data_IF_541269372157
#
_entry.id   IF_541269372157
#
_cell.length_a   1.000
_cell.length_b   1.000
_cell.length_c   1.000
_cell.angle_alpha   90.00
_cell.angle_beta   90.00
_cell.angle_gamma   90.00
#
_symmetry.space_group_name_H-M   'P 1'
#
loop_
_entity.id
_entity.type
_entity.pdbx_description
1 polymer ?
#
# COMPACT_ATOMS: atom_id res chain seq x y z
N UNK A 1 24.06 1.26 -7.52
CA UNK A 1 22.76 1.50 -7.90
C UNK A 1 21.84 1.13 -7.40
N UNK A 2 20.32 1.27 -6.31
CA UNK A 2 20.06 0.80 -6.12
C UNK A 2 18.26 0.77 -6.89
N UNK A 3 18.11 -0.25 -7.59
CA UNK A 3 17.15 0.04 -8.31
C UNK A 3 16.02 -0.55 -7.63
N UNK A 4 15.31 0.04 -6.78
CA UNK A 4 13.99 -0.38 -6.05
C UNK A 4 12.97 -1.18 -7.13
N UNK A 5 12.69 -2.07 -7.75
CA UNK A 5 12.00 -2.29 -8.48
C UNK A 5 10.70 -2.69 -7.50
N UNK A 6 10.85 -3.57 -6.65
CA UNK A 6 9.89 -3.79 -5.49
C UNK A 6 10.24 -2.97 -3.93
N UNK A 7 9.08 -2.03 -3.36
CA UNK A 7 8.68 -1.63 -2.69
C UNK A 7 8.26 -2.83 -1.58
N UNK A 8 8.53 -3.32 -0.16
CA UNK A 8 8.06 -4.21 0.51
C UNK A 8 7.35 -3.07 1.19
N UNK A 9 6.07 -3.11 1.08
CA UNK A 9 4.86 -2.43 2.43
C UNK A 9 4.66 -2.82 3.33
N UNK A 10 5.53 -2.90 4.44
CA UNK A 10 5.12 -3.46 5.88
C UNK A 10 4.38 -2.72 6.31
N UNK A 11 2.91 -3.12 6.78
CA UNK A 11 1.70 -2.50 7.53
C UNK A 11 2.42 -2.84 8.62
N UNK A 12 2.36 -1.65 9.56
CA UNK A 12 2.47 -1.29 11.14
C UNK A 12 1.28 -1.83 11.40
N UNK A 13 1.10 -3.10 11.77
CA UNK A 13 0.06 -3.33 12.71
C UNK A 13 -0.59 -2.12 14.14
N UNK A 14 -1.71 -1.81 13.65
CA UNK A 14 -1.99 -0.53 14.67
C UNK A 14 -1.83 -1.03 16.32
N UNK A 15 -0.93 -0.62 16.34
CA UNK A 15 -0.42 -0.70 18.01
C UNK A 15 -1.80 -1.42 18.77
N UNK A 16 -1.59 -1.94 19.69
CA UNK A 16 -3.60 -2.52 20.19
C UNK A 16 -3.61 -1.45 20.95
N UNK A 17 -4.97 -1.00 19.84
CA UNK A 17 -6.06 -0.27 21.07
C UNK A 17 -6.20 -0.68 22.18
N UNK A 18 -5.78 -0.62 23.52
CA UNK A 18 -6.22 -1.41 24.58
C UNK A 18 -7.50 -1.19 24.91
N UNK A 19 -8.51 -1.72 24.75
CA UNK A 19 -9.72 -2.41 25.23
C UNK A 19 -10.05 -4.05 25.61
N UNK A 20 -9.83 -3.93 27.01
CA UNK A 20 -10.30 -5.09 27.30
C UNK A 20 -9.17 -6.53 26.66
N UNK A 21 -9.49 -7.50 27.01
CA UNK A 21 -8.86 -8.88 26.99
C UNK A 21 -8.87 -9.49 25.40
N UNK A 22 -9.52 -8.94 24.78
CA UNK A 22 -10.11 -9.65 23.22
C UNK A 22 -8.58 -8.97 22.21
N UNK A 23 -8.05 -9.92 21.82
CA UNK A 23 -7.45 -9.48 20.30
C UNK A 23 -8.36 -9.54 19.28
N UNK A 24 -8.70 -9.00 19.03
CA UNK A 24 -9.39 -8.73 17.54
C UNK A 24 -8.63 -8.79 16.51
N UNK A 25 -8.14 -9.74 15.92
CA UNK A 25 -6.92 -9.71 14.95
C UNK A 25 -7.71 -9.17 13.91
N UNK A 26 -6.90 -8.02 13.03
CA UNK A 26 -7.28 -7.54 11.77
C UNK A 26 -7.38 -8.39 10.76
N UNK A 27 -8.19 -9.55 10.36
CA UNK A 27 -8.47 -10.85 9.45
C UNK A 27 -9.74 -10.22 8.46
N UNK A 28 -10.03 -9.26 8.64
CA UNK A 28 -11.40 -9.29 7.49
C UNK A 28 -11.40 -7.92 6.60
N UNK A 29 -11.24 -8.39 5.39
CA UNK A 29 -11.20 -7.40 4.03
C UNK A 29 -9.95 -7.38 3.22
N UNK A 30 -9.44 -6.38 2.78
CA UNK A 30 -8.27 -6.47 1.98
C UNK A 30 -7.97 -5.32 1.98
N UNK A 31 -6.48 -5.12 1.43
CA UNK A 31 -5.78 -4.16 1.46
C UNK A 31 -5.81 -2.91 -0.56
N UNK A 32 -5.48 -2.08 -0.52
CA UNK A 32 -5.26 -0.92 -1.96
C UNK A 32 -4.25 -0.52 -1.69
N UNK A 33 -3.06 -0.17 -2.66
CA UNK A 33 -2.13 0.51 -2.25
C UNK A 33 -2.07 1.19 -3.47
N UNK A 34 -2.21 3.06 -3.68
CA UNK A 34 -2.27 3.36 -4.84
C UNK A 34 -0.54 4.53 -4.92
N UNK A 35 -0.44 4.80 -5.62
CA UNK A 35 0.72 6.29 -6.23
C UNK A 35 -0.24 7.57 -6.46
N UNK A 36 -0.36 8.40 -5.75
CA UNK A 36 -0.84 9.87 -5.94
C UNK A 36 0.23 10.91 -6.04
N UNK A 37 -0.18 11.71 -7.21
CA UNK A 37 0.38 13.05 -7.27
C UNK A 37 0.45 14.00 -5.81
N UNK A 38 0.97 14.54 -5.61
CA UNK A 38 1.01 16.12 -4.97
C UNK A 38 -0.22 16.93 -4.91
N UNK A 39 -1.04 16.89 -5.86
CA UNK A 39 -2.54 17.28 -6.17
C UNK A 39 -3.80 16.09 -5.57
N UNK A 40 -3.09 15.16 -5.33
CA UNK A 40 -4.19 14.33 -4.91
C UNK A 40 -4.95 13.18 -5.40
N UNK A 41 -4.77 13.19 -7.03
CA UNK A 41 -4.89 12.77 -7.96
C UNK A 41 -4.33 11.14 -8.37
N UNK A 42 -4.57 10.24 -8.73
CA UNK A 42 -4.18 8.50 -8.70
C UNK A 42 -3.61 8.81 -9.93
N UNK A 43 -2.00 8.41 -9.80
CA UNK A 43 -1.32 8.12 -10.57
C UNK A 43 -1.39 6.59 -11.44
N UNK A 44 -1.19 5.61 -9.98
CA UNK A 44 -1.05 4.59 -10.40
C UNK A 44 -1.41 3.48 -9.67
N UNK A 45 -2.38 2.54 -10.06
CA UNK A 45 -2.80 1.62 -8.91
C UNK A 45 -1.85 0.71 -8.45
N UNK A 46 -0.88 0.44 -7.66
CA UNK A 46 -0.01 -0.26 -7.58
C UNK A 46 -0.71 -2.04 -6.98
N UNK A 47 -1.70 -1.90 -6.09
CA UNK A 47 -2.23 -2.87 -5.74
C UNK A 47 -3.22 -2.84 -5.68
N UNK A 48 -4.35 -3.21 -5.87
CA UNK A 48 -4.31 -4.93 -6.38
C UNK A 48 -4.17 -4.49 -8.26
N UNK A 49 -3.63 -5.51 -8.47
CA UNK A 49 -2.92 -5.38 -10.23
C UNK A 49 -4.54 -6.06 -11.25
N UNK A 50 -5.28 -6.50 -10.88
CA UNK A 50 -6.12 -7.56 -11.65
C UNK A 50 -7.67 -6.11 -11.58
N UNK A 51 -7.56 -5.52 -11.08
CA UNK A 51 -9.02 -4.14 -10.82
C UNK A 51 -10.07 -4.86 -10.05
N UNK A 52 -9.50 -5.53 -9.07
CA UNK A 52 -10.34 -5.97 -7.82
C UNK A 52 -10.27 -4.59 -7.02
N UNK A 53 -11.62 -4.28 -6.08
CA UNK A 53 -11.25 -3.07 -5.63
C UNK A 53 -10.40 -3.08 -4.32
N UNK A 54 -9.93 -4.19 -4.05
CA UNK A 54 -9.23 -4.80 -2.79
C UNK A 54 -8.37 -6.24 -3.18
N UNK A 55 -7.95 -6.03 -2.46
CA UNK A 55 -6.56 -7.75 -2.97
C UNK A 55 -6.26 -8.35 -1.05
N UNK A 56 -6.61 -9.49 -1.16
CA UNK A 56 -5.99 -10.26 0.39
C UNK A 56 -6.97 -10.45 1.25
N UNK A 57 -8.58 -10.16 0.17
CA UNK A 57 -10.16 -10.72 0.51
C UNK A 57 -10.04 -11.97 1.36
N UNK A 58 -8.93 -13.07 1.38
CA UNK A 58 -9.20 -14.33 2.35
C UNK A 58 -8.09 -14.50 3.10
N UNK A 59 -7.99 -14.36 4.10
CA UNK A 59 -7.18 -15.06 5.62
C UNK A 59 -5.62 -14.80 5.15
N UNK A 60 -5.74 -13.19 4.71
CA UNK A 60 -4.14 -12.63 4.53
C UNK A 60 -3.89 -11.65 6.08
N UNK A 61 -3.21 -13.05 6.80
CA UNK A 61 -2.07 -12.53 7.90
C UNK A 61 -0.67 -11.66 6.69
N UNK A 62 -0.78 -11.50 5.35
CA UNK A 62 0.29 -10.72 4.89
C UNK A 62 0.51 -9.51 5.60
N UNK A 63 1.84 -9.70 5.88
CA UNK A 63 2.59 -7.92 6.68
C UNK A 63 3.59 -7.69 5.48
N UNK A 64 3.20 -7.74 4.68
CA UNK A 64 3.95 -7.42 3.20
C UNK A 64 3.57 -7.59 1.54
N UNK A 65 3.92 -6.32 0.66
CA UNK A 65 3.14 -6.78 -0.43
C UNK A 65 4.51 -6.03 -1.30
N UNK A 66 5.37 -6.93 -1.99
CA UNK A 66 5.83 -6.19 -3.35
C UNK A 66 4.81 -5.64 -4.71
N UNK A 67 5.29 -4.27 -4.62
CA UNK A 67 4.83 -3.20 -5.58
C UNK A 67 5.46 -3.13 -6.67
N UNK A 68 5.35 -3.06 -8.15
CA UNK A 68 5.74 -2.16 -9.32
C UNK A 68 5.43 -1.14 -9.62
N UNK A 69 6.59 -0.10 -10.00
CA UNK A 69 6.31 1.42 -10.38
C UNK A 69 6.33 0.86 -11.74
N UNK A 70 5.41 1.66 -12.47
CA UNK A 70 5.62 1.83 -14.32
C UNK A 70 5.79 3.31 -14.19
N UNK A 71 5.50 3.93 -13.40
CA UNK A 71 5.91 5.36 -14.06
C UNK A 71 6.20 6.35 -12.89
N UNK A 72 7.34 7.27 -13.49
CA UNK A 72 8.16 8.27 -12.94
C UNK A 72 7.13 9.22 -12.27
N UNK A 73 7.31 9.71 -10.88
CA UNK A 73 6.61 10.54 -10.38
C UNK A 73 7.48 11.27 -9.37
N UNK A 74 7.36 12.83 -8.91
CA UNK A 74 7.94 13.20 -8.09
C UNK A 74 6.96 13.91 -6.98
N UNK A 75 7.43 13.97 -5.85
CA UNK A 75 6.47 14.32 -4.87
C UNK A 75 5.28 13.65 -4.45
N UNK A 76 5.70 12.42 -4.91
CA UNK A 76 4.14 11.26 -5.02
C UNK A 76 4.53 10.84 -3.67
N UNK A 77 2.99 10.20 -3.30
CA UNK A 77 2.73 9.80 -1.98
C UNK A 77 2.47 8.47 -2.10
N UNK A 78 2.34 7.17 -1.82
CA UNK A 78 1.85 6.14 -1.72
C UNK A 78 1.31 5.88 -0.52
N UNK A 79 0.10 5.24 -1.01
CA UNK A 79 -1.38 5.40 -0.11
C UNK A 79 -1.95 3.87 -0.02
N UNK A 80 -1.72 3.32 1.38
CA UNK A 80 -2.17 2.34 1.72
C UNK A 80 -3.54 2.28 2.74
N UNK A 81 -4.59 1.64 1.70
CA UNK A 81 -5.96 1.58 2.41
C UNK A 81 -6.02 0.15 3.00
N UNK A 82 -6.52 0.19 3.95
CA UNK A 82 -6.95 -1.35 4.50
C UNK A 82 -7.92 -1.46 5.16
N UNK A 83 -9.16 -2.39 4.83
CA UNK A 83 -10.57 -2.34 5.61
C UNK A 83 -10.56 -2.95 6.82
N UNK A 84 -11.24 -3.15 7.64
CA UNK A 84 -11.35 -3.45 9.00
C UNK A 84 -13.06 -4.08 9.20
N UNK A 85 -13.39 -4.96 7.95
CA UNK A 85 -14.74 -4.84 8.40
C UNK A 85 -15.07 -5.85 9.25
N UNK A 86 -14.73 -6.15 10.12
CA UNK A 86 -14.67 -6.68 12.05
C UNK A 86 -14.85 -5.31 12.47
N UNK A 87 -15.24 -4.21 12.23
CA UNK A 87 -15.85 -3.11 13.44
C UNK A 87 -16.39 -2.20 12.38
N UNK A 88 -16.90 -2.65 10.94
CA UNK A 88 -17.88 -2.11 9.87
C UNK A 88 -17.78 -2.05 9.08
N UNK A 89 -18.50 -2.04 7.57
CA UNK A 89 -18.52 -2.05 6.50
C UNK A 89 -17.68 -0.81 5.56
N UNK A 90 -17.58 0.32 6.16
CA UNK A 90 -17.10 1.21 6.04
C UNK A 90 -15.15 1.60 6.97
N UNK A 91 -15.33 0.91 7.68
CA UNK A 91 -14.25 0.81 8.37
C UNK A 91 -12.94 0.94 7.67
N UNK A 92 -11.78 1.87 7.42
CA UNK A 92 -10.86 2.33 6.60
C UNK A 92 -9.19 2.75 7.67
N UNK A 93 -7.87 1.37 7.51
CA UNK A 93 -7.01 2.16 7.97
C UNK A 93 -6.11 3.05 6.84
N UNK A 94 -5.75 4.00 6.99
CA UNK A 94 -4.70 4.58 5.96
C UNK A 94 -3.73 5.07 6.67
N UNK A 95 -2.50 4.62 5.64
CA UNK A 95 -1.01 5.25 5.93
C UNK A 95 -0.55 5.36 4.42
N UNK A 96 0.35 6.82 4.66
CA UNK A 96 0.86 7.43 3.40
C UNK A 96 2.20 7.11 3.70
N UNK A 97 3.13 7.23 2.64
CA UNK A 97 4.82 7.43 2.57
C UNK A 97 4.87 8.29 1.55
N UNK A 98 5.36 9.50 1.33
CA UNK A 98 6.12 10.18 0.56
C UNK A 98 7.14 9.75 -0.23
N UNK A 99 7.21 9.62 -1.73
CA UNK A 99 8.11 9.50 -2.30
C UNK A 99 8.44 9.94 -3.78
N UNK A 100 9.83 9.39 -4.11
CA UNK A 100 10.03 10.24 -5.76
C UNK A 100 10.47 8.82 -6.21
N UNK A 101 9.64 8.48 -6.93
CA UNK A 101 10.08 7.44 -8.82
C UNK A 101 10.72 7.83 -9.94
N UNK A 102 11.82 7.86 -9.86
CA UNK A 102 12.95 7.86 -10.83
C UNK A 102 12.65 6.49 -12.07
N UNK A 103 13.18 7.58 -13.04
CA UNK A 103 13.21 6.50 -14.48
C UNK A 103 14.34 5.99 -14.45
N UNK A 104 14.54 5.24 -14.46
CA UNK A 104 16.25 4.80 -14.96
C UNK A 104 16.37 4.27 -16.21
N UNK A 105 16.60 5.35 -16.75
CA UNK A 105 17.42 5.33 -18.61
C UNK A 105 18.74 4.54 -17.75
N UNK A 106 18.76 3.09 -18.64
CA UNK A 106 20.38 2.49 -18.52
C UNK A 106 21.26 3.59 -19.55
N UNK A 107 22.03 4.96 -18.73
CA UNK A 107 23.80 5.23 -19.69
C UNK A 107 24.44 4.17 -20.19
N UNK A 108 24.23 4.72 -21.58
CA UNK A 108 25.49 4.40 -21.71
C UNK A 108 26.45 5.14 -20.99
N UNK A 109 27.43 5.00 -20.52
CA UNK A 109 28.63 5.26 -19.81
C UNK A 109 29.43 5.53 -21.16
N UNK A 110 29.68 6.96 -21.71
CA UNK A 110 31.06 6.98 -22.31
C UNK A 110 32.10 6.71 -21.53
#
# INVERSE_FOLDING_TARGET
MVSIQDIKIEPKLPERVRHGPQVIPFFKGGYRITLIDKDGNTVEELAPINGIEFAGNEDNLAQSENVRFTRACSECTVLLERQALEWGKSYRFRSCADVNVLETVPGNIC
#
